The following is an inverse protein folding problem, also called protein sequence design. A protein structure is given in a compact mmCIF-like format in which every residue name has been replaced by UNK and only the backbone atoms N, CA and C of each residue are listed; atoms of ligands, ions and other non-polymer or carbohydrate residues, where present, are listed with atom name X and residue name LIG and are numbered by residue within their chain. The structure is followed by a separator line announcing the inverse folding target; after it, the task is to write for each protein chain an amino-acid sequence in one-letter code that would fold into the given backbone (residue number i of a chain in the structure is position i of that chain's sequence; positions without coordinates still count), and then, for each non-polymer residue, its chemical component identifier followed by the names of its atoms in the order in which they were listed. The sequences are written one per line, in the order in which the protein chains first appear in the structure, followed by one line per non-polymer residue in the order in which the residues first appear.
data_IF_192508686506
#
_entry.id   IF_192508686506
#
_cell.length_a   1.000
_cell.length_b   1.000
_cell.length_c   1.000
_cell.angle_alpha   90.00
_cell.angle_beta   90.00
_cell.angle_gamma   90.00
#
_symmetry.space_group_name_H-M   'P 1'
#
loop_
_entity.id
_entity.type
_entity.pdbx_description
1 polymer ?
#
# COMPACT_ATOMS: atom_id res chain seq x y z
N UNK A 1 18.35 -6.44 -0.13
CA UNK A 1 17.60 -6.51 1.33
C UNK A 1 17.28 -5.14 1.60
N UNK A 2 16.90 -4.51 1.84
CA UNK A 2 16.24 -3.60 2.21
C UNK A 2 16.72 -2.71 3.72
N UNK A 3 17.16 -4.10 4.81
CA UNK A 3 17.78 -3.28 5.64
C UNK A 3 19.36 -2.86 5.58
N UNK A 4 20.23 -3.49 4.66
CA UNK A 4 21.22 -2.70 4.18
C UNK A 4 21.01 -1.66 3.29
N UNK A 5 20.31 -1.56 2.79
CA UNK A 5 19.81 -0.57 1.73
C UNK A 5 19.89 0.93 2.52
N UNK A 6 19.27 0.51 4.15
CA UNK A 6 18.51 1.55 4.68
C UNK A 6 20.04 1.67 6.04
N UNK A 7 21.02 0.89 5.60
CA UNK A 7 22.56 1.35 6.15
C UNK A 7 23.31 2.04 5.73
N UNK A 8 23.05 1.88 4.04
CA UNK A 8 23.87 2.71 3.43
C UNK A 8 23.14 4.15 3.20
N UNK A 9 21.75 4.04 3.04
CA UNK A 9 20.93 5.48 2.95
C UNK A 9 19.60 5.81 4.37
N UNK A 10 19.89 5.79 5.11
CA UNK A 10 19.00 5.46 6.15
C UNK A 10 17.91 6.89 6.24
N UNK A 11 17.92 7.54 5.56
CA UNK A 11 17.00 8.38 4.84
C UNK A 11 15.85 8.11 3.57
N UNK A 12 16.46 6.66 3.12
CA UNK A 12 15.36 6.44 1.52
C UNK A 12 13.68 6.34 2.37
N UNK A 13 13.14 7.36 1.46
CA UNK A 13 11.45 6.93 1.68
C UNK A 13 11.32 5.75 1.16
N UNK A 14 11.78 5.82 -0.27
CA UNK A 14 11.63 4.68 -0.83
C UNK A 14 11.65 3.15 -0.21
N UNK A 15 12.98 2.78 0.65
CA UNK A 15 13.04 1.73 1.68
C UNK A 15 12.50 1.60 2.36
N UNK A 16 12.14 2.09 3.00
CA UNK A 16 11.00 2.05 4.08
C UNK A 16 9.66 2.01 3.63
N UNK A 17 9.65 2.16 2.55
CA UNK A 17 7.96 1.92 1.66
C UNK A 17 8.26 0.65 1.05
N UNK A 18 8.95 0.20 0.24
CA UNK A 18 9.13 -1.44 0.21
C UNK A 18 9.38 -2.18 1.25
N UNK A 19 9.89 -1.74 2.50
CA UNK A 19 10.15 -2.70 3.29
C UNK A 19 8.81 -2.84 4.63
N UNK A 20 8.30 -1.66 4.60
CA UNK A 20 6.93 -1.86 5.00
C UNK A 20 6.03 -2.95 4.55
N UNK A 21 5.69 -2.89 3.12
CA UNK A 21 5.24 -3.92 2.24
C UNK A 21 5.61 -4.88 1.94
N UNK A 22 7.10 -5.46 2.22
CA UNK A 22 7.13 -6.50 2.32
C UNK A 22 7.41 -7.29 4.29
N UNK A 23 6.89 -5.90 5.05
CA UNK A 23 6.54 -6.86 6.25
C UNK A 23 5.13 -6.39 6.41
N UNK A 24 4.22 -6.10 5.86
CA UNK A 24 2.52 -6.33 5.45
C UNK A 24 2.41 -7.94 4.96
N UNK A 25 3.14 -7.96 4.00
CA UNK A 25 2.78 -9.37 3.57
C UNK A 25 3.38 -10.58 4.36
N UNK A 26 3.89 -10.59 5.02
CA UNK A 26 4.62 -11.52 6.44
C UNK A 26 3.51 -10.94 7.45
N UNK A 27 2.86 -10.27 7.15
CA UNK A 27 1.33 -9.86 8.18
C UNK A 27 2.60 -9.51 9.61
N UNK A 28 3.51 -8.56 9.40
CA UNK A 28 4.18 -7.88 10.79
C UNK A 28 3.56 -6.21 10.75
N UNK A 29 2.08 -6.57 10.81
CA UNK A 29 1.58 -5.66 10.70
C UNK A 29 2.73 -3.77 11.87
N UNK A 30 2.82 -4.30 12.92
CA UNK A 30 3.43 -3.37 14.00
C UNK A 30 4.89 -3.04 13.07
N UNK A 31 5.64 -3.56 12.17
CA UNK A 31 7.04 -2.97 11.62
C UNK A 31 6.28 -2.49 10.05
N UNK A 32 5.41 -3.19 9.64
CA UNK A 32 4.85 -2.31 8.60
C UNK A 32 4.23 -1.24 8.77
N UNK A 33 3.68 -0.97 9.57
CA UNK A 33 3.06 0.87 9.94
C UNK A 33 3.94 1.73 10.39
N UNK A 34 5.01 1.12 11.13
CA UNK A 34 6.35 1.76 11.24
C UNK A 34 7.04 2.14 10.36
N UNK A 35 7.38 1.64 9.10
CA UNK A 35 8.05 2.02 7.84
C UNK A 35 7.07 2.89 6.97
N UNK A 36 5.66 2.46 7.15
CA UNK A 36 5.11 3.61 6.15
C UNK A 36 5.07 5.11 6.96
N UNK A 37 4.76 4.98 8.09
CA UNK A 37 4.56 6.38 8.46
C UNK A 37 6.38 7.09 8.42
N UNK A 38 7.22 6.20 8.31
CA UNK A 38 8.81 7.05 8.29
C UNK A 38 8.65 6.89 6.94
N UNK A 39 8.29 6.32 5.81
CA UNK A 39 8.18 6.88 4.68
C UNK A 39 7.76 8.12 4.21
N UNK A 40 6.57 8.18 5.10
CA UNK A 40 5.80 9.59 4.61
C UNK A 40 6.50 11.23 5.47
N UNK A 41 6.41 10.24 6.60
CA UNK A 41 7.97 11.27 7.42
C UNK A 41 8.94 11.99 6.48
N UNK A 42 9.53 11.27 6.06
CA UNK A 42 10.52 11.60 5.07
C UNK A 42 10.32 12.05 3.63
N UNK A 43 9.51 11.59 3.05
CA UNK A 43 8.75 12.02 1.93
C UNK A 43 6.90 12.36 2.08
N UNK A 44 6.38 13.54 2.01
CA UNK A 44 5.12 13.47 2.60
C UNK A 44 3.94 13.04 1.56
N UNK A 45 4.79 13.61 -0.29
CA UNK A 45 4.19 12.83 -1.26
C UNK A 45 4.31 11.70 -1.84
N UNK A 46 5.14 10.81 -1.33
CA UNK A 46 5.74 9.39 -1.34
C UNK A 46 3.67 8.86 -1.72
N UNK A 47 3.26 8.76 -3.05
CA UNK A 47 1.82 7.99 -3.19
C UNK A 47 1.88 6.77 -2.97
N UNK A 48 2.29 5.69 -2.94
CA UNK A 48 3.04 4.63 -2.74
C UNK A 48 2.85 4.03 -1.11
N UNK A 49 3.55 5.26 -0.50
CA UNK A 49 3.53 4.99 1.32
C UNK A 49 2.15 4.80 1.68
N UNK A 50 1.34 6.06 1.12
CA UNK A 50 0.19 6.16 1.32
C UNK A 50 -0.56 4.97 1.17
N UNK A 51 -0.45 4.58 -0.16
CA UNK A 51 -1.58 3.27 -0.73
C UNK A 51 -1.13 1.40 0.15
N UNK A 52 0.33 1.86 0.61
CA UNK A 52 0.50 0.67 1.11
C UNK A 52 0.16 1.04 2.82
N UNK A 53 -0.30 2.11 3.45
CA UNK A 53 -0.85 1.84 4.33
C UNK A 53 -2.14 2.03 4.65
N UNK A 54 -2.55 2.40 3.64
CA UNK A 54 -3.93 2.21 3.16
C UNK A 54 -4.61 0.95 3.50
N UNK A 55 -3.57 -0.34 2.67
CA UNK A 55 -3.58 -1.40 2.72
C UNK A 55 -3.84 -2.37 3.83
N UNK A 56 -2.58 -1.38 4.88
CA UNK A 56 -2.12 -1.95 6.48
C UNK A 56 -3.96 -1.50 7.00
N UNK A 57 -4.29 -0.67 7.36
CA UNK A 57 -5.41 0.11 7.63
C UNK A 57 -6.94 -0.82 7.45
N UNK A 58 -6.66 -1.13 6.29
CA UNK A 58 -8.03 -2.16 5.70
C UNK A 58 -7.93 -3.21 6.06
N UNK A 59 -6.28 -4.22 6.22
CA UNK A 59 -6.37 -5.81 6.51
C UNK A 59 -6.92 -5.62 8.20
N UNK A 60 -6.24 -4.21 8.78
CA UNK A 60 -6.62 -4.22 10.56
C UNK A 60 -8.46 -3.66 10.54
N UNK A 61 -9.31 -3.94 9.92
CA UNK A 61 -10.48 -3.20 9.73
C UNK A 61 -11.03 -1.93 10.16
N UNK A 62 -9.57 -0.83 10.07
CA UNK A 62 -9.70 0.54 10.09
C UNK A 62 -10.18 1.50 8.94
N UNK A 63 -11.56 0.92 8.54
CA UNK A 63 -12.31 1.37 7.01
C UNK A 63 -11.88 3.00 7.02
N UNK A 64 -12.17 3.98 7.82
CA UNK A 64 -11.90 5.08 7.69
C UNK A 64 -10.72 5.61 7.37
N UNK A 65 -9.60 5.09 7.79
CA UNK A 65 -8.29 5.84 7.69
C UNK A 65 -7.79 5.29 6.57
N UNK A 66 -8.17 3.60 6.20
CA UNK A 66 -7.61 3.57 4.61
C UNK A 66 -8.24 4.05 3.65
N UNK A 67 -9.65 4.32 3.45
CA UNK A 67 -10.09 5.66 3.12
C UNK A 67 -9.13 6.82 2.93
N UNK A 68 -9.23 7.33 3.74
CA UNK A 68 -7.74 8.50 4.15
C UNK A 68 -7.23 8.69 3.43
N UNK A 69 -6.49 7.53 3.33
CA UNK A 69 -5.17 7.51 3.13
C UNK A 69 -4.78 7.17 1.34
N UNK A 70 -5.72 5.91 1.41
CA UNK A 70 -6.25 6.21 -0.11
C UNK A 70 -6.37 7.22 -1.38
N UNK A 71 -7.62 7.95 -0.66
CA UNK A 71 -7.63 9.68 -1.25
C UNK A 71 -6.57 9.91 -1.03
N UNK A 72 -5.64 10.34 -0.66
CA UNK A 72 -4.39 10.77 -0.46
C UNK A 72 -3.49 10.57 -1.65
N UNK A 73 -3.30 9.00 -1.50
CA UNK A 73 -2.43 8.13 -2.85
C UNK A 73 -3.12 8.68 -4.15
N UNK A 74 -4.80 8.96 -4.39
CA UNK A 74 -5.10 9.16 -5.07
C UNK A 74 -4.56 10.39 -6.15
N UNK A 75 -5.08 11.24 -5.09
CA UNK A 75 -4.50 12.53 -5.30
C UNK A 75 -3.15 13.18 -5.86
N UNK A 76 -2.48 12.34 -5.07
CA UNK A 76 -0.31 12.13 -5.65
C UNK A 76 -0.38 12.02 -6.57
N UNK A 77 -1.01 10.28 -7.42
CA UNK A 77 -0.42 9.65 -8.63
C UNK A 77 -1.63 10.37 -9.52
N UNK A 78 -2.52 11.05 -9.35
CA UNK A 78 -3.22 11.75 -10.67
C UNK A 78 -2.23 13.20 -10.80
N UNK A 79 -1.85 14.33 -9.79
CA UNK A 79 -0.80 15.07 -9.60
C UNK A 79 0.60 14.90 -10.52
N UNK A 80 1.05 13.77 -10.09
CA UNK A 80 2.34 13.31 -10.29
C UNK A 80 1.81 12.46 -11.88
N UNK A 81 0.85 12.44 -12.54
CA UNK A 81 0.76 12.33 -13.80
C UNK A 81 0.69 10.66 -14.39
N UNK A 82 0.44 9.95 -12.87
CA UNK A 82 0.05 8.24 -13.17
C UNK A 82 -1.04 8.31 -13.68
N UNK A 83 -1.23 8.57 -14.62
CA UNK A 83 -2.86 8.03 -15.34
C UNK A 83 -3.44 6.38 -14.63
N UNK A 84 -2.21 5.63 -15.28
CA UNK A 84 -3.08 4.62 -14.55
C UNK A 84 -3.22 3.99 -13.72
N UNK A 85 -2.47 4.49 -12.35
CA UNK A 85 -2.34 4.29 -11.02
C UNK A 85 -3.36 4.97 -10.70
N UNK A 86 -4.13 6.19 -10.86
CA UNK A 86 -4.46 7.23 -10.56
C UNK A 86 -5.82 6.41 -10.58
N UNK A 87 -5.96 5.78 -11.88
CA UNK A 87 -7.78 5.25 -12.40
C UNK A 87 -7.65 4.32 -10.92
N UNK A 88 -6.80 2.96 -11.21
CA UNK A 88 -6.87 1.78 -10.52
C UNK A 88 -7.17 1.75 -9.44
N UNK A 89 -6.43 2.87 -8.19
CA UNK A 89 -6.60 3.57 -6.93
C UNK A 89 -8.27 4.48 -7.00
N UNK A 90 -8.84 4.80 -7.74
CA UNK A 90 -9.81 5.24 -7.71
C UNK A 90 -11.04 4.14 -7.74
N UNK A 91 -11.00 3.11 -8.36
CA UNK A 91 -11.60 1.94 -8.54
C UNK A 91 -11.53 1.62 -7.24
N UNK A 92 -10.22 0.57 -6.92
CA UNK A 92 -9.96 0.34 -5.27
C UNK A 92 -10.50 1.16 -4.56
N UNK A 93 -10.78 2.55 -4.71
CA UNK A 93 -11.61 3.49 -3.20
C UNK A 93 -12.81 2.89 -3.53
N UNK A 94 -13.49 2.95 -4.75
CA UNK A 94 -14.87 2.75 -5.00
C UNK A 94 -15.28 1.38 -3.92
N UNK A 95 -14.79 0.08 -4.46
CA UNK A 95 -14.78 -0.90 -3.86
C UNK A 95 -14.49 -0.62 -1.98
N UNK A 96 -13.76 -0.07 -1.95
CA UNK A 96 -13.71 0.27 -0.24
C UNK A 96 -15.16 1.06 0.36
N UNK A 97 -15.62 1.77 -0.34
CA UNK A 97 -16.94 2.02 0.01
C UNK A 97 -18.33 1.37 -0.39
N UNK A 98 -17.75 0.30 -1.14
CA UNK A 98 -19.05 0.02 -1.64
C UNK A 98 -19.74 -1.57 -0.68
N UNK A 99 -18.43 -2.19 0.35
CA UNK A 99 -18.78 -3.26 0.96
C UNK A 99 -19.86 -4.10 0.76
N UNK A 100 -20.02 -5.08 -0.09
CA UNK A 100 -20.23 -6.88 0.27
C UNK A 100 -18.80 -7.55 0.14
N UNK A 101 -19.03 -7.76 1.32
CA UNK A 101 -17.87 -9.02 1.37
C UNK A 101 -16.91 -9.71 0.63
N UNK A 102 -17.77 -9.76 -0.82
CA UNK A 102 -17.48 -10.74 -1.99
C UNK A 102 -15.94 -10.05 -2.83
N UNK A 103 -15.54 -8.59 -2.67
CA UNK A 103 -14.92 -8.27 -3.21
C UNK A 103 -13.25 -7.68 -2.56
N UNK A 104 -13.66 -8.85 -1.42
CA UNK A 104 -12.10 -8.40 -0.63
C UNK A 104 -10.61 -8.94 -1.15
N UNK A 105 -10.94 -10.20 -1.90
CA UNK A 105 -9.40 -10.64 -3.01
C UNK A 105 -9.02 -9.09 -4.11
N UNK A 106 -9.91 -8.85 -4.90
CA UNK A 106 -9.88 -7.96 -5.57
C UNK A 106 -8.79 -6.83 -4.80
N UNK A 107 -9.47 -5.97 -4.07
CA UNK A 107 -8.80 -4.94 -3.18
C UNK A 107 -7.51 -5.52 -2.36
N UNK A 108 -7.04 -6.48 -2.12
CA UNK A 108 -5.85 -7.48 -1.37
C UNK A 108 -5.28 -7.53 -2.66
N UNK A 109 -4.92 -7.86 -3.73
CA UNK A 109 -4.21 -7.89 -4.70
C UNK A 109 -3.80 -6.56 -5.17
N UNK A 110 -4.22 -5.74 -5.23
CA UNK A 110 -4.23 -4.33 -5.88
C UNK A 110 -3.22 -4.01 -5.26
N UNK A 111 -2.90 -3.87 -3.43
CA UNK A 111 -2.29 -3.44 -2.73
C UNK A 111 -0.81 -4.47 -2.83
N UNK A 112 -0.76 -5.64 -3.25
CA UNK A 112 0.38 -6.55 -3.33
C UNK A 112 0.89 -6.62 -4.35
N UNK A 113 0.40 -5.97 -5.61
CA UNK A 113 0.86 -5.57 -7.02
C UNK A 113 1.87 -4.43 -6.83
N UNK A 114 1.33 -3.37 -6.02
CA UNK A 114 2.09 -1.81 -5.87
C UNK A 114 3.11 -1.77 -5.07
N UNK A 115 3.13 -2.68 -3.93
CA UNK A 115 4.04 -2.70 -2.76
C UNK A 115 5.07 -3.76 -2.80
N UNK A 116 5.44 -4.30 -4.59
CA UNK A 116 6.55 -4.75 -4.84
C UNK A 116 7.05 -6.34 -4.95
N UNK A 117 5.88 -6.89 -5.49
CA UNK A 117 5.52 -8.76 -5.94
C UNK A 117 5.04 -8.20 -7.38
N UNK A 118 5.86 -9.51 -8.18
CA UNK A 118 5.87 -10.18 -9.01
C UNK A 118 4.51 -10.86 -9.21
N UNK A 119 3.72 -11.14 -9.68
CA UNK A 119 2.58 -12.36 -9.57
C UNK A 119 2.98 -13.08 -8.44
N UNK A 120 1.82 -13.12 -7.85
CA UNK A 120 1.41 -13.84 -6.65
C UNK A 120 0.95 -15.45 -7.26
N UNK A 121 1.79 -16.15 -7.21
CA UNK A 121 0.79 -18.02 -6.92
C UNK A 121 -0.18 -18.06 -5.81
N UNK A 122 -0.90 -17.21 -5.83
CA UNK A 122 -2.31 -16.97 -5.26
C UNK A 122 -3.80 -18.07 -5.73
N UNK A 123 -3.85 -18.42 -7.31
CA UNK A 123 -4.69 -19.06 -8.04
C UNK A 123 -4.63 -20.56 -7.46
N UNK A 124 -3.96 -20.64 -6.78
CA UNK A 124 -3.84 -22.20 -5.84
C UNK A 124 -4.85 -22.59 -4.85
N UNK A 125 -6.02 -20.96 -4.18
CA UNK A 125 -6.75 -21.68 -2.70
C UNK A 125 -7.99 -21.22 -3.04
N UNK A 126 -8.26 -21.08 -4.53
CA UNK A 126 -9.68 -20.78 -4.81
C UNK A 126 -10.64 -21.87 -5.90
N UNK A 127 -9.43 -23.12 -5.48
CA UNK A 127 -10.59 -24.41 -5.97
C UNK A 127 -10.65 -25.13 -4.57
#
# INVERSE_FOLDING_TARGET
DLNKALELNPDSAEAYNYRGGAYLNLQQYKNAIADFNKALELNPDNAEAYLGRSGYYYQMGKRENAIADMEKAIQLFCQQGSSDACQKAQEVLRLMQTESQGKLTEILHFFAITAGEGIPRLIDKVH
#
